data_IF_549421311083
#
_entry.id   IF_549421311083
#
_cell.length_a   1.000
_cell.length_b   1.000
_cell.length_c   1.000
_cell.angle_alpha   90.00
_cell.angle_beta   90.00
_cell.angle_gamma   90.00
#
_symmetry.space_group_name_H-M   'P 1'
#
loop_
_entity.id
_entity.type
_entity.pdbx_description
1 polymer ?
#
# COMPACT_ATOMS: atom_id res chain seq x y z
N UNK A 1 21.14 -6.13 -8.17
CA UNK A 1 19.34 -6.02 -7.70
C UNK A 1 19.84 -4.47 -7.92
N UNK A 2 18.60 -4.03 -7.84
CA UNK A 2 18.34 -2.25 -8.26
C UNK A 2 17.17 -2.04 -7.10
N UNK A 3 17.08 -1.31 -6.50
CA UNK A 3 15.83 -1.18 -5.98
C UNK A 3 15.96 0.40 -5.42
N UNK A 4 14.18 0.57 -5.35
CA UNK A 4 13.32 2.19 -5.12
C UNK A 4 13.23 2.03 -3.51
N UNK A 5 14.07 3.21 -3.19
CA UNK A 5 13.86 3.69 -1.51
C UNK A 5 13.24 4.35 -1.32
N UNK A 6 12.21 3.85 -0.44
CA UNK A 6 11.17 4.65 -0.51
C UNK A 6 11.34 5.84 1.02
N UNK A 7 10.65 7.12 1.10
CA UNK A 7 10.67 7.76 2.66
C UNK A 7 10.46 7.16 3.68
N UNK A 8 9.49 5.65 4.04
CA UNK A 8 9.36 4.99 4.83
C UNK A 8 10.70 3.70 5.13
N UNK A 9 11.86 4.11 4.26
CA UNK A 9 13.17 3.68 4.00
C UNK A 9 12.54 1.80 3.66
N UNK A 10 11.17 1.81 3.50
CA UNK A 10 11.26 0.47 2.61
C UNK A 10 11.84 0.46 0.96
N UNK A 11 12.11 -0.87 1.10
CA UNK A 11 13.10 -1.49 -0.31
C UNK A 11 12.23 -1.38 -1.10
N UNK A 12 11.59 -1.32 -2.37
CA UNK A 12 10.97 -1.71 -3.40
C UNK A 12 12.23 -2.32 -4.53
N UNK A 13 12.83 -3.93 -4.92
CA UNK A 13 13.92 -4.25 -5.54
C UNK A 13 13.54 -5.52 -6.62
N UNK A 14 14.21 -4.69 -7.41
CA UNK A 14 13.95 -5.32 -8.73
C UNK A 14 15.41 -5.86 -9.43
N UNK A 15 14.85 -7.37 -9.68
CA UNK A 15 16.10 -8.13 -9.80
C UNK A 15 16.61 -8.47 -11.17
N UNK A 16 18.03 -8.76 -11.06
CA UNK A 16 18.56 -8.26 -12.46
C UNK A 16 18.17 -7.08 -13.96
N UNK A 17 17.98 -6.08 -13.14
CA UNK A 17 17.56 -5.14 -14.14
C UNK A 17 18.08 -4.85 -15.53
N UNK A 18 17.35 -4.60 -16.55
CA UNK A 18 18.68 -4.22 -17.51
C UNK A 18 17.71 -3.44 -18.48
N UNK A 19 18.45 -2.78 -19.14
CA UNK A 19 17.61 -2.50 -21.31
C UNK A 19 16.97 -3.35 -21.42
N UNK A 20 16.12 -3.61 -22.24
CA UNK A 20 15.44 -4.80 -23.21
C UNK A 20 14.93 -3.95 -24.38
N UNK A 21 14.20 -5.29 -24.70
CA UNK A 21 13.02 -4.29 -25.79
C UNK A 21 12.07 -4.90 -25.52
N UNK A 22 10.65 -3.95 -25.41
CA UNK A 22 9.11 -3.91 -25.21
C UNK A 22 8.76 -4.98 -26.46
N UNK A 23 7.13 -5.20 -26.07
CA UNK A 23 6.26 -5.61 -26.67
C UNK A 23 6.48 -4.55 -28.37
N UNK A 24 6.80 -3.73 -28.46
CA UNK A 24 6.15 -2.66 -29.73
C UNK A 24 8.19 -2.29 -30.27
N UNK A 25 8.89 -3.93 -29.89
CA UNK A 25 10.04 -2.83 -30.55
C UNK A 25 11.16 -1.95 -30.06
N UNK A 26 10.55 -1.00 -29.22
CA UNK A 26 11.09 -0.14 -28.24
C UNK A 26 11.83 -0.31 -27.16
N UNK A 27 13.01 0.32 -26.44
CA UNK A 27 13.31 0.30 -25.62
C UNK A 27 12.83 0.27 -24.19
N UNK A 28 12.85 -0.65 -23.61
CA UNK A 28 12.36 -0.71 -22.11
C UNK A 28 13.21 -0.79 -20.75
N UNK A 29 12.47 -0.74 -19.45
CA UNK A 29 13.11 -1.43 -18.35
C UNK A 29 12.62 -2.75 -18.25
N UNK A 30 13.89 -3.72 -18.27
CA UNK A 30 13.38 -4.80 -17.68
C UNK A 30 13.81 -5.56 -16.52
N UNK A 31 12.75 -6.35 -16.08
CA UNK A 31 13.54 -7.15 -14.53
C UNK A 31 12.94 -8.67 -14.36
N UNK A 32 13.61 -9.19 -13.52
CA UNK A 32 12.77 -10.99 -13.38
C UNK A 32 12.23 -10.78 -11.62
N UNK A 33 10.85 -11.05 -12.08
CA UNK A 33 10.30 -11.48 -11.15
C UNK A 33 8.91 -12.76 -11.45
N UNK A 34 7.54 -12.59 -10.19
CA UNK A 34 6.66 -13.17 -10.58
C UNK A 34 5.86 -12.84 -11.22
N UNK A 35 5.60 -13.25 -12.85
CA UNK A 35 4.48 -12.80 -13.66
C UNK A 35 3.26 -13.21 -13.43
N UNK A 36 2.17 -13.02 -14.79
CA UNK A 36 1.25 -13.50 -14.45
C UNK A 36 0.29 -14.76 -14.76
N UNK A 37 1.35 -16.08 -15.18
CA UNK A 37 1.73 -16.94 -14.76
C UNK A 37 2.00 -17.85 -13.59
N UNK A 38 2.51 -16.97 -12.39
CA UNK A 38 3.26 -17.02 -11.34
C UNK A 38 4.13 -18.02 -11.82
N UNK A 39 5.00 -17.86 -12.88
CA UNK A 39 6.37 -18.43 -13.28
C UNK A 39 7.41 -17.13 -12.81
N UNK A 40 8.70 -17.52 -12.57
CA UNK A 40 9.77 -16.77 -12.59
C UNK A 40 9.89 -15.84 -14.40
N UNK A 41 9.77 -14.97 -14.74
CA UNK A 41 9.66 -14.69 -16.05
C UNK A 41 10.76 -13.31 -15.88
N UNK A 42 10.65 -13.03 -17.31
CA UNK A 42 11.95 -11.35 -17.46
C UNK A 42 10.10 -10.26 -17.70
N UNK A 43 9.85 -9.36 -16.92
CA UNK A 43 8.83 -8.42 -16.92
C UNK A 43 9.57 -7.18 -17.51
N UNK A 44 8.75 -6.61 -18.27
CA UNK A 44 8.55 -5.34 -18.69
C UNK A 44 8.11 -4.34 -17.97
N UNK A 45 9.03 -2.65 -17.70
CA UNK A 45 8.34 -2.07 -17.10
C UNK A 45 8.89 -0.97 -17.61
N UNK A 46 8.02 0.44 -17.22
CA UNK A 46 8.22 2.03 -17.69
C UNK A 46 7.53 2.72 -16.83
N UNK A 47 8.39 3.32 -16.91
CA UNK A 47 8.01 4.69 -15.35
C UNK A 47 6.21 4.90 -15.02
N UNK A 48 5.16 4.79 -15.88
CA UNK A 48 3.84 4.49 -14.80
C UNK A 48 3.55 3.60 -13.83
N UNK A 49 4.42 2.54 -14.27
CA UNK A 49 4.41 1.28 -13.71
C UNK A 49 5.09 1.17 -12.41
N UNK A 50 6.16 2.08 -12.61
CA UNK A 50 7.17 2.28 -10.85
C UNK A 50 6.46 2.87 -10.62
N UNK A 51 5.64 4.08 -10.98
CA UNK A 51 5.25 5.48 -10.18
C UNK A 51 3.93 4.15 -9.16
N UNK A 52 3.22 3.87 -10.16
CA UNK A 52 2.20 2.86 -9.61
C UNK A 52 2.79 1.65 -7.75
N UNK A 53 3.46 0.99 -7.95
CA UNK A 53 4.29 0.72 -7.58
C UNK A 53 4.83 1.15 -6.29
N UNK A 54 5.61 2.66 -6.48
CA UNK A 54 5.66 3.42 -5.12
C UNK A 54 4.28 3.98 -4.87
N UNK A 55 3.59 4.62 -5.22
CA UNK A 55 2.24 4.96 -4.36
C UNK A 55 1.79 3.72 -3.52
N UNK A 56 1.26 2.59 -4.84
CA UNK A 56 0.55 1.34 -4.13
C UNK A 56 1.52 0.79 -2.88
N UNK A 57 2.79 0.95 -2.53
CA UNK A 57 3.74 1.19 -1.63
C UNK A 57 3.75 1.70 -0.15
N UNK A 58 4.05 3.36 -0.67
CA UNK A 58 3.40 4.67 0.07
C UNK A 58 2.35 3.75 1.25
N UNK A 59 0.87 3.85 0.31
CA UNK A 59 -0.27 4.26 0.53
C UNK A 59 -0.43 2.91 1.83
N UNK A 60 0.15 1.85 1.85
CA UNK A 60 0.08 0.56 2.26
C UNK A 60 1.39 0.47 3.49
N UNK A 61 2.28 1.71 3.30
CA UNK A 61 3.04 1.90 4.47
C UNK A 61 2.71 2.92 5.94
N UNK A 62 1.69 4.01 5.18
CA UNK A 62 0.72 4.32 5.79
C UNK A 62 -0.32 3.99 6.77
N UNK A 63 -1.07 2.81 5.82
CA UNK A 63 -2.20 1.89 6.63
C UNK A 63 -1.84 0.91 7.58
N UNK A 64 -0.09 0.39 7.09
CA UNK A 64 0.24 -0.11 8.47
C UNK A 64 0.37 0.34 9.38
N UNK A 65 0.72 1.75 9.28
CA UNK A 65 1.15 2.92 11.14
C UNK A 65 -0.45 3.12 11.40
N UNK A 66 -1.47 3.19 10.52
CA UNK A 66 -2.72 3.24 11.37
C UNK A 66 -3.19 1.76 11.94
N UNK A 67 -3.26 1.06 11.35
CA UNK A 67 -3.02 -0.33 11.70
C UNK A 67 -2.48 -0.51 13.12
N UNK A 68 -0.93 -0.40 12.84
CA UNK A 68 -0.44 -0.38 14.32
C UNK A 68 -1.37 0.90 15.41
N UNK A 69 -1.71 1.93 15.12
CA UNK A 69 -2.32 2.58 16.10
C UNK A 69 -3.60 2.54 16.59
N UNK A 70 -4.12 1.38 15.75
CA UNK A 70 -5.64 0.48 15.92
C UNK A 70 -4.86 -0.66 16.98
N UNK A 71 -4.28 -0.74 17.15
CA UNK A 71 -3.63 -2.19 17.61
C UNK A 71 -4.63 -2.65 18.86
N UNK A 72 -4.71 -1.42 19.53
CA UNK A 72 -5.90 -2.23 20.36
C UNK A 72 -7.01 -2.39 20.25
N UNK A 73 -7.55 -2.05 19.54
CA UNK A 73 -8.79 -2.83 18.61
C UNK A 73 -8.64 -3.93 18.15
N UNK A 74 -9.55 -5.04 18.22
CA UNK A 74 -9.80 -6.50 17.34
C UNK A 74 -10.25 -5.71 15.76
N UNK A 75 -9.22 -6.02 14.91
CA UNK A 75 -9.13 -5.75 13.71
C UNK A 75 -9.15 -6.83 12.95
N UNK A 76 -10.22 -6.87 12.21
CA UNK A 76 -11.05 -8.47 12.02
C UNK A 76 -10.70 -8.64 10.38
N UNK A 77 -10.49 -7.71 9.70
CA UNK A 77 -10.60 -7.55 8.35
C UNK A 77 -9.95 -5.82 8.03
N UNK A 78 -9.43 -5.57 6.66
CA UNK A 78 -8.62 -5.09 6.21
C UNK A 78 -9.05 -5.05 4.32
N UNK A 79 -9.58 -3.67 3.50
CA UNK A 79 -10.13 -3.97 2.51
C UNK A 79 -9.29 -2.83 1.80
N UNK A 80 -8.21 -2.74 0.67
CA UNK A 80 -7.84 -1.72 0.16
C UNK A 80 -7.06 -0.97 1.10
N UNK A 81 -7.94 0.35 2.16
CA UNK A 81 -7.57 0.95 2.56
C UNK A 81 -8.48 1.49 3.57
N UNK A 82 -9.23 0.33 3.84
CA UNK A 82 -10.82 0.21 4.80
C UNK A 82 -9.97 -0.20 6.20
N UNK A 83 -10.10 -0.19 7.02
CA UNK A 83 -9.69 -1.26 8.09
C UNK A 83 -11.37 -1.62 8.92
N UNK A 84 -11.41 -2.88 9.51
CA UNK A 84 -12.89 -3.10 9.51
C UNK A 84 -12.56 -3.45 11.09
N UNK A 85 -13.16 -3.28 12.31
CA UNK A 85 -12.86 -3.45 13.41
C UNK A 85 -14.08 -3.75 14.42
N UNK A 86 -14.49 -4.76 15.20
CA UNK A 86 -15.32 -5.54 16.02
C UNK A 86 -14.60 -4.96 17.23
N UNK A 87 -15.89 -3.88 17.62
CA UNK A 87 -15.32 -2.97 19.11
C UNK A 87 -17.13 -3.06 19.44
N UNK A 88 -16.74 -2.41 20.85
CA UNK A 88 -17.71 -2.11 21.85
C UNK A 88 -18.52 -0.90 21.42
N UNK A 89 -19.96 -1.35 21.11
CA UNK A 89 -21.23 0.03 20.95
C UNK A 89 -20.52 1.25 21.62
N UNK A 90 -19.63 1.16 22.87
CA UNK A 90 -19.21 2.46 22.90
C UNK A 90 -18.37 3.48 22.65
N UNK A 91 -17.47 2.67 21.29
CA UNK A 91 -16.37 3.39 21.03
C UNK A 91 -16.86 4.20 19.77
N UNK A 92 -16.05 5.57 19.81
CA UNK A 92 -17.28 6.05 18.61
C UNK A 92 -16.00 6.02 17.46
N UNK A 93 -16.74 6.18 16.35
CA UNK A 93 -16.25 6.21 15.05
C UNK A 93 -15.13 7.16 15.02
N UNK A 94 -15.92 8.63 15.43
CA UNK A 94 -14.42 9.34 15.09
C UNK A 94 -13.27 9.60 15.90
N UNK A 95 -13.27 8.54 17.04
CA UNK A 95 -12.52 8.76 17.53
C UNK A 95 -11.16 7.63 16.60
N UNK A 96 -11.82 6.70 15.98
CA UNK A 96 -11.15 5.78 15.67
C UNK A 96 -10.66 6.42 14.42
N UNK A 97 -11.65 6.98 13.65
CA UNK A 97 -10.82 8.13 12.65
C UNK A 97 -10.17 9.24 12.70
N UNK A 98 -9.73 9.58 13.80
CA UNK A 98 -8.83 10.40 14.26
C UNK A 98 -7.78 9.69 14.44
N UNK A 99 -7.40 8.18 15.17
CA UNK A 99 -6.32 7.53 15.15
C UNK A 99 -5.56 7.24 13.86
N UNK A 100 -6.78 6.77 13.13
CA UNK A 100 -6.16 6.23 11.47
C UNK A 100 -5.71 7.46 10.60
N UNK A 101 -5.72 9.04 11.09
CA UNK A 101 -5.62 9.74 10.27
C UNK A 101 -4.18 10.31 10.78
N UNK A 102 -3.61 9.45 11.85
CA UNK A 102 -2.44 9.84 12.41
C UNK A 102 -1.55 9.66 10.65
N UNK A 103 -0.77 10.48 10.66
CA UNK A 103 0.67 10.69 9.97
C UNK A 103 1.64 10.01 10.21
N UNK A 104 2.33 9.52 9.70
CA UNK A 104 3.89 8.69 10.48
C UNK A 104 4.68 10.19 10.19
N UNK A 105 5.80 9.69 11.19
CA UNK A 105 6.81 10.70 11.48
C UNK A 105 7.82 10.93 9.84
N UNK A 106 7.74 10.13 8.93
CA UNK A 106 8.85 10.33 7.56
C UNK A 106 7.67 10.76 6.45
N UNK A 107 6.55 11.34 6.76
CA UNK A 107 5.50 11.65 6.11
C UNK A 107 4.80 12.67 6.37
N UNK A 108 5.76 13.87 6.99
CA UNK A 108 5.18 14.84 7.90
C UNK A 108 4.61 15.81 6.64
N UNK A 109 3.57 16.43 6.87
CA UNK A 109 3.13 17.47 5.92
C UNK A 109 2.12 16.41 5.25
N UNK A 110 1.57 15.54 5.02
CA UNK A 110 0.73 14.90 4.32
C UNK A 110 -0.85 15.00 4.95
N UNK A 111 -1.44 15.63 4.36
CA UNK A 111 -2.97 15.73 4.47
C UNK A 111 -3.68 14.82 4.48
N UNK A 112 -3.62 14.24 5.39
CA UNK A 112 -4.29 12.28 5.88
C UNK A 112 -5.57 12.93 6.44
N UNK A 113 -6.59 12.05 6.09
CA UNK A 113 -8.02 11.95 6.92
C UNK A 113 -8.27 10.85 6.52
N UNK A 114 -9.44 10.71 7.28
CA UNK A 114 -10.45 8.92 7.48
C UNK A 114 -11.62 9.36 7.76
N UNK A 115 -12.58 8.69 6.77
CA UNK A 115 -13.68 8.44 7.21
C UNK A 115 -14.54 7.44 7.71
N UNK A 116 -15.26 6.73 8.07
CA UNK A 116 -16.12 5.69 8.56
C UNK A 116 -17.58 5.74 8.81
N UNK A 117 -17.68 3.86 9.34
CA UNK A 117 -19.10 4.62 10.02
C UNK A 117 -19.46 2.84 10.54
N UNK A 118 -20.54 2.72 11.72
CA UNK A 118 -20.57 1.88 12.65
C UNK A 118 -22.04 1.03 11.44
N UNK A 119 -22.08 -0.61 11.73
CA UNK A 119 -22.88 -1.36 11.52
C UNK A 119 -22.73 -2.62 11.90
N UNK A 120 -23.87 -3.21 11.87
CA UNK A 120 -23.97 -4.24 12.24
C UNK A 120 -23.36 -5.80 11.90
N UNK A 121 -23.25 -5.53 10.41
CA UNK A 121 -22.71 -6.47 9.34
C UNK A 121 -21.86 -5.52 8.07
N UNK A 122 -20.94 -6.34 7.48
CA UNK A 122 -19.99 -5.45 6.80
C UNK A 122 -20.84 -5.50 5.42
N UNK A 123 -21.03 -4.22 5.03
CA UNK A 123 -21.81 -3.51 3.90
C UNK A 123 -20.10 -2.84 3.23
N UNK A 124 -20.53 -3.47 1.71
CA UNK A 124 -19.34 -2.92 0.79
C UNK A 124 -20.71 -1.41 0.13
N UNK A 125 -19.32 -0.83 0.05
CA UNK A 125 -19.99 0.99 -0.63
C UNK A 125 -19.34 0.03 -2.13
#
# INVERSE_FOLDING_TARGET
>A
MLFIVLPSDRRLAYVKPRIGENQFGGESVTYEGVGGTKKWERLESYGPKFVENIVQAISRDILMYSMKMLSTYRIVAHVHDEVIIEANPQISVTEVCKQMSQVPPWAKGLLLDADGYECDFYQKD
#
